data_IF_499904269143
#
_entry.id   IF_499904269143
#
_cell.length_a   1.000
_cell.length_b   1.000
_cell.length_c   1.000
_cell.angle_alpha   90.00
_cell.angle_beta   90.00
_cell.angle_gamma   90.00
#
_symmetry.space_group_name_H-M   'P 1'
#
loop_
_entity.id
_entity.type
_entity.pdbx_description
1 polymer ?
#
# COMPACT_ATOMS: atom_id res chain seq x y z
N UNK A 1 14.80 8.58 0.38
CA UNK A 1 14.13 9.35 -0.43
C UNK A 1 13.70 10.74 -0.08
N UNK A 2 13.89 11.82 -0.70
CA UNK A 2 14.15 13.30 -0.46
C UNK A 2 13.19 13.43 -0.32
N UNK A 3 11.67 14.39 0.22
CA UNK A 3 10.89 14.77 -0.06
C UNK A 3 10.78 16.26 -0.49
N UNK A 4 9.89 17.05 -1.36
CA UNK A 4 10.89 18.65 -1.64
C UNK A 4 9.12 19.31 -1.68
N UNK A 5 8.24 18.83 -1.81
CA UNK A 5 6.96 18.95 -1.00
C UNK A 5 5.83 18.82 -0.69
N UNK A 6 5.82 18.21 0.73
CA UNK A 6 4.76 17.42 1.41
C UNK A 6 3.98 17.46 0.91
N UNK A 7 2.43 18.62 0.66
CA UNK A 7 1.97 18.90 0.16
C UNK A 7 1.48 17.78 -1.17
N UNK A 8 2.55 18.10 -2.28
CA UNK A 8 2.11 16.49 -3.30
C UNK A 8 2.27 15.78 -3.03
N UNK A 9 3.16 15.31 -2.03
CA UNK A 9 3.92 13.94 -1.57
C UNK A 9 2.24 13.00 -1.43
N UNK A 10 2.61 11.60 -2.44
CA UNK A 10 1.83 10.70 -2.27
C UNK A 10 2.79 9.55 -1.27
N UNK A 11 2.74 9.40 0.11
CA UNK A 11 4.03 8.54 0.64
C UNK A 11 3.30 6.99 -0.04
N UNK A 12 2.15 7.03 0.47
CA UNK A 12 1.70 5.06 0.68
C UNK A 12 1.96 4.84 -1.28
N UNK A 13 1.15 5.37 -2.41
CA UNK A 13 1.23 5.55 -3.98
C UNK A 13 2.33 5.30 -3.66
N UNK A 14 3.50 6.37 -3.52
CA UNK A 14 5.35 6.30 -3.83
C UNK A 14 5.43 4.56 -2.99
N UNK A 15 5.03 4.47 -2.29
CA UNK A 15 6.23 2.89 -1.69
C UNK A 15 5.68 1.77 -2.67
N UNK A 16 4.20 1.55 -3.31
CA UNK A 16 4.46 0.87 -3.90
C UNK A 16 4.43 0.76 -5.27
N UNK A 17 4.10 2.22 -5.66
CA UNK A 17 5.06 2.05 -6.73
C UNK A 17 6.70 1.68 -6.87
N UNK A 18 7.81 1.71 -5.95
CA UNK A 18 8.80 1.58 -5.67
C UNK A 18 9.10 0.51 -5.33
N UNK A 19 7.86 -0.19 -5.14
CA UNK A 19 7.96 -1.46 -4.69
C UNK A 19 7.56 -2.90 -5.81
N UNK A 20 6.76 -2.13 -6.44
CA UNK A 20 6.83 -2.58 -7.63
C UNK A 20 7.53 -2.73 -8.95
N UNK A 21 8.48 -1.44 -8.59
CA UNK A 21 9.94 -1.31 -9.83
C UNK A 21 10.49 -2.28 -9.36
N UNK A 22 11.05 -2.60 -8.03
CA UNK A 22 11.86 -3.57 -7.36
C UNK A 22 11.52 -4.95 -7.80
N UNK A 23 10.18 -5.82 -7.47
CA UNK A 23 9.89 -6.94 -8.34
C UNK A 23 9.80 -6.91 -9.13
N UNK A 24 9.90 -6.50 -10.08
CA UNK A 24 9.60 -6.38 -11.58
C UNK A 24 11.39 -6.18 -12.45
N UNK A 25 12.32 -5.17 -11.56
CA UNK A 25 13.55 -5.18 -12.11
C UNK A 25 14.89 -6.30 -11.54
N UNK A 26 13.93 -7.24 -10.42
CA UNK A 26 14.78 -7.89 -9.81
C UNK A 26 13.68 -9.43 -8.85
N UNK A 27 13.10 -10.19 -10.12
CA UNK A 27 12.25 -11.24 -9.89
C UNK A 27 12.47 -12.30 -9.40
N UNK A 28 14.32 -12.51 -9.38
CA UNK A 28 14.62 -13.61 -8.41
C UNK A 28 15.39 -13.70 -7.33
N UNK A 29 15.29 -12.30 -7.17
CA UNK A 29 16.56 -11.96 -5.75
C UNK A 29 15.20 -11.10 -4.81
N UNK A 30 14.16 -11.19 -5.48
CA UNK A 30 13.12 -9.87 -4.46
C UNK A 30 12.35 -11.20 -3.96
N UNK A 31 12.37 -11.01 -2.44
CA UNK A 31 11.67 -12.49 -1.50
C UNK A 31 10.52 -11.13 -0.34
N UNK A 32 9.24 -11.44 -0.38
CA UNK A 32 8.49 -11.02 0.88
C UNK A 32 9.51 -11.68 2.07
N UNK A 33 9.23 -11.48 3.38
CA UNK A 33 9.17 -11.93 4.36
C UNK A 33 8.11 -12.37 4.11
N UNK A 34 8.53 -13.96 4.75
CA UNK A 34 7.77 -14.77 5.57
C UNK A 34 7.18 -14.58 6.99
N UNK A 35 5.81 -15.76 6.96
CA UNK A 35 5.58 -15.73 8.58
C UNK A 35 6.35 -16.44 9.58
N UNK A 36 6.91 -15.87 10.40
CA UNK A 36 6.05 -15.24 11.48
C UNK A 36 6.46 -13.85 11.42
N UNK A 37 4.84 -12.67 11.54
CA UNK A 37 5.55 -11.32 11.95
C UNK A 37 4.83 -11.03 13.31
N UNK A 38 4.80 -10.51 13.81
CA UNK A 38 4.56 -9.99 15.33
C UNK A 38 4.08 -11.13 16.22
N UNK A 39 2.79 -11.34 16.75
CA UNK A 39 2.14 -12.50 16.86
C UNK A 39 1.35 -13.27 15.74
N UNK A 40 1.36 -13.30 14.41
CA UNK A 40 0.78 -13.48 13.65
C UNK A 40 1.54 -14.58 13.05
N UNK A 41 1.53 -16.06 12.81
CA UNK A 41 2.12 -16.90 12.28
C UNK A 41 1.81 -17.69 11.25
N UNK A 42 0.48 -17.14 10.27
CA UNK A 42 0.33 -17.96 9.02
C UNK A 42 0.21 -17.04 8.06
N UNK A 43 -0.45 -15.68 8.04
CA UNK A 43 -0.23 -14.70 7.54
C UNK A 43 0.92 -14.10 6.93
N UNK A 44 0.99 -13.86 5.56
CA UNK A 44 1.94 -13.11 4.96
C UNK A 44 2.12 -11.77 5.46
N UNK A 45 3.14 -11.79 6.16
CA UNK A 45 3.58 -9.74 7.03
C UNK A 45 2.93 -8.53 5.99
N UNK A 46 3.25 -8.95 4.87
CA UNK A 46 3.28 -7.70 4.02
C UNK A 46 1.51 -7.57 3.70
N UNK A 47 0.46 -8.73 3.94
CA UNK A 47 -1.14 -8.78 3.78
C UNK A 47 -1.84 -8.72 5.60
N UNK A 48 -0.83 -8.86 6.24
CA UNK A 48 -1.20 -7.84 7.42
C UNK A 48 -0.81 -6.57 7.11
N UNK A 49 0.13 -5.95 6.94
CA UNK A 49 1.02 -4.66 6.88
C UNK A 49 -0.50 -3.60 6.33
N UNK A 50 -0.76 -4.03 5.15
CA UNK A 50 -1.85 -3.48 4.03
C UNK A 50 -3.27 -3.80 4.39
N UNK A 51 -3.28 -4.79 5.35
CA UNK A 51 -4.90 -5.49 5.56
C UNK A 51 -5.38 -5.78 4.35
N UNK A 52 -4.57 -5.91 3.73
CA UNK A 52 -5.56 -6.27 1.99
C UNK A 52 -4.31 -7.20 1.30
N UNK A 53 -4.57 -8.51 1.18
CA UNK A 53 -3.82 -9.74 0.06
C UNK A 53 -3.88 -9.19 -0.96
N UNK A 54 -4.62 -8.26 -1.58
CA UNK A 54 -5.08 -7.98 -3.06
C UNK A 54 -3.92 -6.98 -3.52
N UNK A 55 -3.32 -6.41 -2.35
CA UNK A 55 -1.96 -5.60 -2.58
C UNK A 55 -0.67 -6.43 -3.05
N UNK A 56 -0.58 -6.84 -2.61
CA UNK A 56 0.49 -7.95 -2.48
C UNK A 56 0.71 -8.36 -3.85
N UNK A 57 -0.91 -9.25 -4.36
CA UNK A 57 -1.14 -9.91 -5.87
C UNK A 57 -0.99 -9.19 -6.94
N UNK A 58 -1.57 -7.99 -6.67
CA UNK A 58 -1.62 -6.51 -7.84
C UNK A 58 0.09 -6.27 -7.67
N UNK A 59 0.62 -6.36 -6.57
CA UNK A 59 2.23 -5.70 -7.29
C UNK A 59 3.00 -6.64 -8.24
N UNK A 60 2.55 -7.86 -7.16
CA UNK A 60 3.76 -9.26 -7.98
C UNK A 60 3.08 -9.73 -9.31
N UNK A 61 1.68 -9.85 -9.63
CA UNK A 61 1.41 -9.69 -11.03
C UNK A 61 1.86 -8.47 -12.13
N UNK A 62 2.07 -7.58 -11.47
CA UNK A 62 2.37 -6.25 -12.20
C UNK A 62 0.96 -5.90 -13.04
N UNK A 63 -0.13 -6.65 -13.31
CA UNK A 63 -1.24 -6.21 -14.15
C UNK A 63 -2.51 -5.09 -12.78
N UNK A 64 -2.06 -4.92 -11.41
CA UNK A 64 -2.55 -3.79 -11.37
C UNK A 64 -1.32 -2.72 -10.60
N UNK A 65 -1.69 -2.20 -11.86
CA UNK A 65 -0.90 -0.44 -11.36
C UNK A 65 -0.71 0.11 -10.27
N UNK A 66 0.02 0.41 -9.09
CA UNK A 66 -0.36 1.69 -8.02
C UNK A 66 -1.54 2.34 -8.34
N UNK A 67 -1.46 3.14 -10.01
CA UNK A 67 -2.55 3.82 -10.17
C UNK A 67 -4.00 3.58 -10.28
N UNK A 68 -4.41 2.19 -10.36
CA UNK A 68 -5.52 1.61 -10.42
C UNK A 68 -5.72 0.77 -9.24
N UNK A 69 -4.82 0.71 -8.55
CA UNK A 69 -5.17 0.54 -6.92
C UNK A 69 -5.49 1.96 -6.28
N UNK A 70 -4.99 2.99 -6.75
CA UNK A 70 -5.24 4.29 -6.21
C UNK A 70 -6.83 4.79 -6.32
N UNK A 71 -7.08 4.66 -7.74
CA UNK A 71 -8.45 4.73 -7.88
C UNK A 71 -9.32 3.84 -7.47
N UNK A 72 -9.20 2.73 -7.26
CA UNK A 72 -10.34 1.80 -6.59
C UNK A 72 -10.19 2.10 -5.03
N UNK A 73 -9.82 2.76 -4.51
CA UNK A 73 -9.63 3.29 -3.36
C UNK A 73 -10.03 5.19 -2.93
N UNK A 74 -10.37 5.65 -4.41
CA UNK A 74 -10.76 7.47 -3.78
C UNK A 74 -12.14 7.07 -3.78
N UNK A 75 -12.89 6.42 -4.17
CA UNK A 75 -14.43 5.99 -3.35
C UNK A 75 -14.42 5.96 -1.76
N UNK A 76 -13.95 4.89 -1.40
CA UNK A 76 -13.74 4.86 -0.13
C UNK A 76 -13.30 5.58 0.59
N UNK A 77 -11.74 6.16 0.36
CA UNK A 77 -11.32 7.25 1.04
C UNK A 77 -12.24 8.59 1.32
N UNK A 78 -12.95 8.70 0.33
CA UNK A 78 -13.55 10.09 0.21
C UNK A 78 -15.03 9.66 1.52
N UNK A 79 -15.61 8.27 1.04
CA UNK A 79 -16.75 8.03 2.48
C UNK A 79 -15.70 8.03 3.84
N UNK A 80 -14.32 7.32 3.86
CA UNK A 80 -14.33 7.60 5.10
C UNK A 80 -13.30 8.89 5.85
N UNK A 81 -13.29 9.65 4.57
CA UNK A 81 -12.74 11.23 5.14
C UNK A 81 -14.21 12.14 5.31
N UNK A 82 -15.26 11.71 4.65
CA UNK A 82 -16.39 12.27 5.16
C UNK A 82 -17.34 11.67 6.42
N UNK A 83 -17.02 10.69 6.57
CA UNK A 83 -17.50 9.73 7.70
C UNK A 83 -16.46 10.31 9.35
N UNK A 84 -14.85 10.54 9.04
CA UNK A 84 -14.23 11.01 9.90
C UNK A 84 -14.39 12.13 10.64
N UNK A 85 -15.03 13.04 10.05
CA UNK A 85 -15.25 14.74 10.21
C UNK A 85 -16.17 14.78 11.39
N UNK A 86 -17.04 13.89 11.55
CA UNK A 86 -17.91 13.89 12.89
C UNK A 86 -17.48 13.36 13.95
N UNK A 87 -16.48 13.27 14.12
CA UNK A 87 -15.97 12.82 14.92
C UNK A 87 -14.54 13.59 15.37
N UNK A 88 -13.95 14.64 14.71
CA UNK A 88 -13.16 15.58 14.84
C UNK A 88 -12.75 16.42 15.99
N UNK A 89 -12.52 16.41 16.67
CA UNK A 89 -11.94 17.56 18.20
C UNK A 89 -10.90 18.35 17.79
N UNK A 90 -10.18 18.75 16.52
CA UNK A 90 -9.69 19.53 16.47
C UNK A 90 -9.78 19.68 14.91
N UNK A 91 -9.37 21.22 14.26
CA UNK A 91 -9.58 21.67 13.23
C UNK A 91 -8.42 21.14 12.50
#
# INVERSE_FOLDING_TARGET
MHVMDINTFNPYFTALSLLQAVIKTHPQEFSWREPPYEYEYTKMPVDLLTGDPSIRIGLESGELSPLLMREKWALELGSYIALKKEYHIYQ
#
